data_IF_747245981681
#
_entry.id   IF_747245981681
#
_cell.length_a   1.000
_cell.length_b   1.000
_cell.length_c   1.000
_cell.angle_alpha   90.00
_cell.angle_beta   90.00
_cell.angle_gamma   90.00
#
_symmetry.space_group_name_H-M   'P 1'
#
loop_
_entity.id
_entity.type
_entity.pdbx_description
1 polymer ?
#
# COMPACT_ATOMS: atom_id res chain seq x y z
N UNK A 1 -22.35 13.53 -35.92
CA UNK A 1 -21.65 13.24 -34.25
C UNK A 1 -20.55 12.83 -35.96
N UNK A 2 -19.52 14.16 -35.52
CA UNK A 2 -18.07 14.00 -36.40
C UNK A 2 -16.85 13.44 -35.76
N UNK A 3 -16.79 12.52 -36.33
CA UNK A 3 -15.34 11.91 -36.39
C UNK A 3 -14.46 12.37 -35.45
N UNK A 4 -13.62 12.24 -34.38
CA UNK A 4 -13.17 12.62 -33.35
C UNK A 4 -11.61 12.28 -34.45
N UNK A 5 -10.94 13.25 -34.79
CA UNK A 5 -10.21 13.81 -35.47
C UNK A 5 -8.72 14.18 -34.81
N UNK A 6 -7.75 12.99 -34.82
CA UNK A 6 -6.49 13.19 -33.71
C UNK A 6 -6.38 14.72 -33.75
N UNK A 7 -5.90 15.20 -32.68
CA UNK A 7 -5.25 16.82 -32.71
C UNK A 7 -4.03 16.94 -33.59
N UNK A 8 -3.87 17.36 -33.99
CA UNK A 8 -2.41 17.85 -34.98
C UNK A 8 -1.25 17.49 -34.07
N UNK A 9 -1.21 18.08 -32.90
CA UNK A 9 -0.03 17.71 -32.23
C UNK A 9 -0.11 16.05 -31.76
N UNK A 10 -0.92 15.44 -31.99
CA UNK A 10 -0.83 13.99 -31.79
C UNK A 10 -0.04 13.47 -33.33
N UNK A 11 -0.36 14.48 -34.28
CA UNK A 11 0.63 13.95 -35.33
C UNK A 11 2.23 14.09 -35.29
N UNK A 12 2.80 13.47 -35.88
CA UNK A 12 4.24 13.07 -36.32
C UNK A 12 4.56 14.84 -36.94
N UNK A 13 5.63 15.75 -36.88
CA UNK A 13 6.39 15.20 -35.70
C UNK A 13 6.65 15.19 -34.29
N UNK A 14 5.37 15.97 -33.94
CA UNK A 14 4.97 16.81 -32.45
C UNK A 14 4.60 15.99 -31.62
N UNK A 15 3.96 14.90 -32.25
CA UNK A 15 3.50 13.58 -31.19
C UNK A 15 4.87 12.61 -29.78
N UNK A 16 6.39 13.39 -30.18
CA UNK A 16 6.89 13.22 -29.54
C UNK A 16 7.24 13.70 -28.19
N UNK A 17 6.44 15.29 -28.30
CA UNK A 17 6.32 16.31 -27.21
C UNK A 17 5.25 15.18 -26.10
N UNK A 18 4.21 14.92 -26.67
CA UNK A 18 3.29 14.60 -25.83
C UNK A 18 3.07 12.98 -25.56
N UNK A 19 4.03 12.33 -25.95
CA UNK A 19 4.01 11.05 -25.12
C UNK A 19 5.49 10.98 -24.11
N UNK A 20 4.67 11.64 -23.38
CA UNK A 20 5.02 11.01 -21.67
C UNK A 20 5.41 9.93 -21.49
N UNK A 21 5.04 8.90 -21.74
CA UNK A 21 5.19 7.32 -21.30
C UNK A 21 6.55 6.89 -22.00
N UNK A 22 6.73 6.88 -23.49
CA UNK A 22 7.84 6.40 -24.06
C UNK A 22 8.88 7.52 -24.27
N UNK A 23 8.88 8.80 -23.35
CA UNK A 23 10.20 9.94 -23.38
C UNK A 23 11.59 9.33 -22.41
N UNK A 24 11.27 8.54 -21.85
CA UNK A 24 12.55 7.78 -21.44
C UNK A 24 13.38 7.59 -22.35
N UNK A 25 12.75 6.64 -23.07
CA UNK A 25 13.46 5.64 -24.53
C UNK A 25 13.87 6.13 -25.48
N UNK A 26 13.36 7.82 -25.51
CA UNK A 26 14.10 8.22 -26.21
C UNK A 26 15.63 8.55 -26.03
N UNK A 27 16.53 8.72 -27.25
CA UNK A 27 17.99 9.36 -26.93
C UNK A 27 17.58 10.79 -27.09
N UNK A 28 18.24 11.63 -25.80
CA UNK A 28 17.98 12.85 -26.42
C UNK A 28 18.61 13.75 -27.30
N UNK A 29 19.58 13.78 -27.72
CA UNK A 29 20.35 14.26 -28.81
C UNK A 29 19.62 13.79 -30.10
N UNK A 30 18.84 13.13 -30.40
CA UNK A 30 17.98 12.96 -31.76
C UNK A 30 17.17 13.59 -31.98
N UNK A 31 16.73 14.35 -30.62
CA UNK A 31 15.57 15.40 -30.47
C UNK A 31 15.93 16.52 -31.29
N UNK A 32 15.61 17.32 -31.93
CA UNK A 32 15.77 18.64 -32.28
C UNK A 32 14.49 19.72 -31.71
N UNK A 33 14.60 19.80 -30.00
CA UNK A 33 13.49 20.70 -29.90
C UNK A 33 13.12 22.10 -29.82
N UNK A 34 14.19 22.67 -30.72
CA UNK A 34 13.94 23.63 -31.31
C UNK A 34 12.76 24.05 -32.40
N UNK A 35 13.29 22.91 -33.06
CA UNK A 35 12.47 23.13 -34.49
C UNK A 35 11.12 22.44 -34.63
N UNK A 36 11.53 21.49 -33.67
CA UNK A 36 9.50 21.17 -32.94
C UNK A 36 8.72 22.16 -32.93
N UNK A 37 9.11 22.75 -31.41
CA UNK A 37 8.46 23.78 -30.55
C UNK A 37 8.22 24.90 -31.69
N UNK A 38 8.82 25.51 -32.36
CA UNK A 38 8.74 26.47 -33.16
C UNK A 38 7.92 26.09 -34.22
N UNK A 39 8.31 24.95 -35.03
CA UNK A 39 6.49 24.09 -35.83
C UNK A 39 5.58 24.27 -34.72
N UNK A 40 5.77 23.72 -34.08
CA UNK A 40 3.97 23.80 -33.01
C UNK A 40 3.56 24.75 -32.88
N UNK A 41 4.58 26.04 -31.86
CA UNK A 41 3.63 27.22 -31.68
C UNK A 41 3.21 27.62 -33.45
N UNK A 42 3.84 27.53 -34.37
CA UNK A 42 3.42 28.47 -35.84
C UNK A 42 2.33 27.67 -36.36
N UNK A 43 2.40 26.57 -35.88
CA UNK A 43 0.62 25.72 -36.31
C UNK A 43 -0.62 26.32 -35.10
N UNK A 44 -0.11 26.47 -33.86
CA UNK A 44 -1.21 27.34 -33.28
C UNK A 44 -1.72 28.52 -33.93
N UNK A 45 -0.30 29.41 -33.91
CA UNK A 45 -0.71 30.72 -34.30
C UNK A 45 -1.57 30.50 -36.16
N UNK A 46 -1.52 29.76 -37.18
CA UNK A 46 -2.01 29.45 -37.63
C UNK A 46 -2.92 29.53 -37.71
N UNK A 47 -3.54 28.86 -36.88
CA UNK A 47 -5.18 28.44 -36.35
C UNK A 47 -5.74 29.09 -35.65
N UNK A 48 -5.27 30.22 -35.08
CA UNK A 48 -6.04 31.01 -34.28
C UNK A 48 -6.23 31.15 -33.44
N UNK A 49 -5.91 29.80 -32.46
CA UNK A 49 -6.44 29.22 -31.14
C UNK A 49 -4.78 28.86 -30.60
N UNK A 50 -4.41 29.52 -29.23
CA UNK A 50 -3.48 28.91 -28.26
C UNK A 50 -4.43 27.80 -27.33
N UNK A 51 -4.40 26.72 -27.66
CA UNK A 51 -4.06 25.41 -26.37
C UNK A 51 -3.07 26.06 -24.99
N UNK A 52 -3.51 26.51 -23.74
CA UNK A 52 -2.35 26.37 -22.93
C UNK A 52 -1.90 25.10 -22.12
N UNK A 53 -3.19 23.99 -22.47
CA UNK A 53 -2.85 22.48 -21.80
C UNK A 53 -2.04 22.24 -22.81
N UNK A 54 -1.91 22.15 -23.53
CA UNK A 54 -1.27 21.49 -25.39
C UNK A 54 0.07 21.96 -24.10
N UNK A 55 0.05 23.09 -24.57
CA UNK A 55 1.41 24.44 -24.20
C UNK A 55 1.92 23.77 -23.14
N UNK A 56 1.41 23.65 -22.29
CA UNK A 56 2.00 23.50 -20.42
C UNK A 56 2.57 21.51 -21.01
N UNK A 57 1.81 20.50 -21.60
CA UNK A 57 2.41 19.32 -21.95
C UNK A 57 3.73 19.61 -22.52
N UNK A 58 3.59 20.02 -23.56
CA UNK A 58 4.31 20.31 -24.52
C UNK A 58 6.30 21.17 -23.83
N UNK A 59 5.57 21.92 -22.82
CA UNK A 59 6.92 22.69 -21.91
C UNK A 59 7.14 21.79 -21.26
N UNK A 60 6.59 20.64 -20.53
CA UNK A 60 7.13 20.13 -19.57
C UNK A 60 8.30 18.65 -20.08
N UNK A 61 7.37 17.89 -21.03
CA UNK A 61 8.22 16.95 -22.11
C UNK A 61 9.89 18.22 -22.72
N UNK A 62 9.47 18.77 -22.93
CA UNK A 62 10.99 19.87 -23.31
C UNK A 62 11.85 19.90 -22.67
N UNK A 63 11.44 20.72 -21.29
CA UNK A 63 11.90 20.59 -19.88
C UNK A 63 12.66 19.41 -19.44
N UNK A 64 12.03 18.35 -19.33
CA UNK A 64 12.34 16.64 -19.30
C UNK A 64 13.68 16.20 -20.12
N UNK A 65 13.40 16.50 -21.59
CA UNK A 65 14.46 16.46 -22.64
C UNK A 65 15.75 17.25 -22.46
N UNK A 66 15.07 18.28 -22.08
CA UNK A 66 16.53 19.29 -21.56
C UNK A 66 17.42 19.03 -19.93
N UNK A 67 16.92 18.27 -19.10
CA UNK A 67 16.95 17.80 -18.21
C UNK A 67 18.17 16.49 -18.58
N UNK A 68 17.54 15.76 -19.45
CA UNK A 68 18.29 14.52 -19.69
C UNK A 68 19.76 15.04 -20.57
N UNK A 69 19.56 15.99 -21.63
CA UNK A 69 20.68 16.49 -22.37
C UNK A 69 21.46 16.96 -21.13
N UNK A 70 21.53 17.46 -20.51
CA UNK A 70 22.25 18.00 -19.25
C UNK A 70 22.96 17.37 -18.28
N UNK A 71 22.11 16.39 -17.94
CA UNK A 71 22.55 15.18 -17.03
C UNK A 71 23.82 14.00 -18.16
N UNK A 72 23.37 14.60 -19.13
CA UNK A 72 24.36 13.18 -20.11
C UNK A 72 25.77 14.30 -20.13
N UNK A 73 25.63 15.58 -20.44
CA UNK A 73 26.63 16.30 -21.00
C UNK A 73 27.67 16.77 -19.27
N UNK A 74 27.24 16.52 -17.91
CA UNK A 74 27.27 16.23 -16.64
C UNK A 74 27.99 14.58 -16.80
N UNK A 75 27.52 13.84 -17.09
CA UNK A 75 28.42 12.65 -16.78
C UNK A 75 29.30 12.13 -17.56
N UNK A 76 29.52 13.62 -18.66
CA UNK A 76 30.63 12.84 -20.05
C UNK A 76 31.64 13.83 -19.13
N UNK A 77 31.68 15.16 -17.93
CA UNK A 77 32.90 15.64 -17.39
C UNK A 77 33.31 15.13 -16.26
N UNK A 78 32.33 13.89 -15.72
CA UNK A 78 32.72 13.20 -14.46
C UNK A 78 34.34 12.21 -14.76
N UNK A 79 35.13 12.76 -13.49
CA UNK A 79 36.30 11.88 -14.09
C UNK A 79 35.56 10.33 -13.56
N UNK A 80 36.82 9.00 -14.22
CA UNK A 80 36.67 8.20 -14.59
C UNK A 80 36.80 7.77 -12.88
N UNK A 81 35.60 7.18 -12.13
CA UNK A 81 35.51 6.47 -10.98
C UNK A 81 37.03 5.73 -10.44
N UNK A 82 37.56 6.16 -9.47
CA UNK A 82 38.74 5.54 -9.02
C UNK A 82 38.45 3.33 -9.24
N UNK A 83 39.40 2.19 -9.66
CA UNK A 83 38.62 1.26 -9.80
C UNK A 83 38.63 0.80 -8.54
N UNK A 84 37.28 0.51 -8.32
CA UNK A 84 36.22 -0.48 -7.26
C UNK A 84 38.14 -1.28 -6.72
N UNK A 85 38.26 -1.09 -5.26
CA UNK A 85 39.11 -1.85 -4.64
C UNK A 85 38.46 -3.34 -4.37
N UNK A 86 38.78 -4.17 -5.37
CA UNK A 86 38.92 -4.88 -5.42
C UNK A 86 38.74 -6.07 -3.72
N UNK A 87 38.02 -6.17 -3.03
CA UNK A 87 38.43 -7.10 -1.53
C UNK A 87 39.09 -8.03 -2.08
N UNK A 88 40.72 -8.16 -1.75
CA UNK A 88 41.18 -9.39 -1.95
C UNK A 88 40.43 -10.13 -0.83
N UNK A 89 39.58 -10.91 -1.24
CA UNK A 89 38.95 -11.70 -0.51
C UNK A 89 39.95 -13.14 -0.69
N UNK A 90 40.82 -13.01 0.16
CA UNK A 90 41.49 -14.60 0.06
C UNK A 90 40.11 -16.00 0.38
N UNK A 91 39.63 -16.49 -1.13
CA UNK A 91 38.60 -17.16 -0.59
C UNK A 91 39.42 -18.88 -0.08
N UNK A 92 39.27 -19.16 1.32
CA UNK A 92 39.74 -20.26 1.11
C UNK A 92 39.93 -21.39 0.85
N UNK A 93 40.93 -22.69 1.00
CA UNK A 93 40.33 -23.62 0.22
C UNK A 93 39.46 -24.37 0.44
N UNK A 94 38.93 -25.19 0.31
CA UNK A 94 37.71 -25.96 0.18
C UNK A 94 37.88 -26.54 1.51
N UNK A 95 37.49 -26.71 2.40
CA UNK A 95 37.34 -27.40 3.65
C UNK A 95 36.94 -29.45 3.12
N UNK A 96 37.52 -30.32 3.62
CA UNK A 96 37.40 -31.81 3.49
C UNK A 96 36.13 -31.90 3.83
N UNK A 97 35.65 -32.43 4.01
CA UNK A 97 34.03 -33.26 3.96
C UNK A 97 34.57 -34.33 5.23
N UNK A 98 33.42 -33.71 6.23
CA UNK A 98 33.80 -35.26 7.33
C UNK A 98 33.26 -36.27 7.16
N UNK A 99 34.10 -37.37 7.61
CA UNK A 99 34.11 -38.44 7.24
C UNK A 99 33.17 -39.02 8.20
N UNK A 100 31.83 -39.16 7.33
CA UNK A 100 30.93 -39.76 7.90
C UNK A 100 31.48 -41.69 8.59
N UNK A 101 31.69 -41.44 9.79
CA UNK A 101 31.55 -42.91 10.15
C UNK A 101 30.75 -43.49 10.22
N UNK A 102 30.42 -44.26 9.36
CA UNK A 102 28.90 -45.15 9.33
C UNK A 102 29.15 -46.15 10.74
N UNK A 103 28.41 -45.43 12.17
CA UNK A 103 28.63 -46.08 12.87
C UNK A 103 27.59 -47.52 13.01
N UNK A 104 28.23 -48.28 13.07
CA UNK A 104 28.39 -49.82 13.97
C UNK A 104 26.62 -50.54 13.47
N UNK A 105 26.76 -52.10 12.89
CA UNK A 105 25.71 -53.01 12.78
C UNK A 105 25.07 -53.07 14.10
N UNK A 106 24.26 -52.11 13.83
CA UNK A 106 23.59 -52.72 15.15
C UNK A 106 22.01 -53.70 14.50
N UNK A 107 21.76 -54.47 15.56
CA UNK A 107 20.49 -56.03 14.79
C UNK A 107 19.32 -55.28 14.81
N UNK A 108 18.86 -55.73 13.50
CA UNK A 108 17.70 -55.61 13.48
C UNK A 108 16.36 -55.50 14.90
N UNK A 109 16.90 -56.62 15.82
CA UNK A 109 16.37 -57.19 17.18
C UNK A 109 16.84 -55.76 18.14
N UNK A 110 18.08 -55.48 17.96
CA UNK A 110 17.79 -53.63 18.79
C UNK A 110 17.23 -52.54 18.81
N UNK A 111 16.97 -52.54 17.53
CA UNK A 111 16.53 -51.37 16.64
C UNK A 111 14.33 -51.63 17.05
N UNK A 112 13.93 -53.33 16.91
CA UNK A 112 12.75 -53.17 17.36
C UNK A 112 12.57 -53.02 18.99
N UNK A 113 13.58 -53.49 19.50
CA UNK A 113 13.66 -53.52 20.75
C UNK A 113 13.65 -51.97 21.48
N UNK A 114 14.66 -50.98 21.10
CA UNK A 114 14.75 -49.26 21.28
C UNK A 114 12.99 -49.16 21.02
N UNK A 115 13.11 -49.18 19.63
CA UNK A 115 11.63 -48.49 19.23
C UNK A 115 10.16 -49.24 20.22
N UNK A 116 10.16 -50.23 20.72
CA UNK A 116 9.08 -50.70 21.20
C UNK A 116 9.18 -49.84 22.64
N UNK A 117 10.00 -49.85 23.44
CA UNK A 117 10.29 -49.24 24.37
C UNK A 117 10.00 -47.40 24.58
N UNK A 118 10.66 -46.80 22.95
CA UNK A 118 9.89 -45.65 22.74
C UNK A 118 8.45 -45.24 22.95
N UNK A 119 7.66 -46.73 22.45
CA UNK A 119 6.39 -46.17 22.41
C UNK A 119 5.74 -46.40 23.07
N UNK A 120 6.30 -47.37 24.49
CA UNK A 120 5.33 -47.43 25.65
C UNK A 120 5.69 -46.13 26.70
N UNK A 121 6.87 -45.20 25.87
CA UNK A 121 7.23 -44.02 26.91
C UNK A 121 6.54 -43.27 26.84
N UNK A 122 6.12 -43.13 24.78
CA UNK A 122 4.78 -41.67 24.89
C UNK A 122 3.58 -41.95 25.14
N UNK A 123 3.02 -42.95 25.35
CA UNK A 123 1.92 -43.49 25.35
C UNK A 123 1.79 -43.11 27.05
N UNK A 124 2.47 -43.54 27.65
CA UNK A 124 2.46 -42.74 29.35
C UNK A 124 2.51 -41.41 29.33
N UNK A 125 3.24 -40.70 28.64
CA UNK A 125 3.37 -39.33 28.13
C UNK A 125 1.96 -38.60 27.44
N UNK A 126 1.40 -39.15 26.90
CA UNK A 126 0.12 -38.50 26.51
C UNK A 126 -0.77 -38.64 27.56
N UNK A 127 -0.89 -40.25 27.88
CA UNK A 127 -1.62 -40.38 29.21
C UNK A 127 -2.01 -39.28 30.88
N UNK A 128 -0.77 -39.17 30.54
CA UNK A 128 -0.62 -37.74 31.87
C UNK A 128 -0.81 -36.44 31.19
N UNK A 129 -0.37 -35.83 29.63
CA UNK A 129 -0.82 -34.38 29.28
C UNK A 129 -2.30 -34.91 28.57
N UNK A 130 -3.03 -35.33 28.76
CA UNK A 130 -4.06 -35.70 28.70
C UNK A 130 -5.34 -35.35 30.01
N UNK A 131 -4.90 -36.07 30.61
CA UNK A 131 -4.91 -35.48 32.72
C UNK A 131 -4.74 -33.99 33.09
N UNK A 132 -4.12 -33.61 32.54
CA UNK A 132 -3.42 -32.02 32.50
C UNK A 132 -4.36 -31.06 32.00
N UNK A 133 -4.99 -30.99 31.11
CA UNK A 133 -5.82 -30.37 29.88
C UNK A 133 -7.42 -30.18 30.46
N UNK A 134 -7.71 -29.78 31.94
CA UNK A 134 -8.86 -29.19 32.51
C UNK A 134 -8.43 -27.79 32.68
N UNK A 135 -8.98 -27.38 31.27
CA UNK A 135 -9.36 -26.25 31.19
C UNK A 135 -9.10 -25.15 32.21
N UNK A 136 -8.59 -23.72 32.08
CA UNK A 136 -8.55 -22.48 32.77
C UNK A 136 -9.85 -21.86 31.27
N UNK A 137 -10.81 -21.39 32.37
CA UNK A 137 -12.11 -20.59 31.58
C UNK A 137 -10.93 -19.24 30.98
N UNK A 138 -11.04 -18.90 30.03
CA UNK A 138 -10.28 -17.34 29.65
C UNK A 138 -11.63 -16.12 29.81
N UNK A 139 -11.45 -14.66 30.46
CA UNK A 139 -12.78 -14.56 30.49
C UNK A 139 -12.76 -13.16 29.36
N UNK A 140 -14.42 -13.93 28.61
CA UNK A 140 -14.74 -13.27 27.48
C UNK A 140 -15.84 -12.31 28.11
N UNK A 141 -15.02 -11.10 28.45
CA UNK A 141 -15.21 -9.27 28.53
C UNK A 141 -15.62 -8.94 27.22
N UNK A 142 -16.64 -9.49 26.82
CA UNK A 142 -17.10 -9.16 25.87
C UNK A 142 -17.89 -7.36 26.46
N UNK A 143 -17.30 -6.88 25.89
CA UNK A 143 -18.17 -5.34 26.50
C UNK A 143 -19.64 -4.80 26.70
N UNK A 144 -20.04 -5.20 27.73
CA UNK A 144 -21.15 -4.40 27.38
C UNK A 144 -22.25 -3.86 27.23
N UNK A 145 -21.61 -2.56 26.93
CA UNK A 145 -21.77 -1.73 25.68
C UNK A 145 -22.16 -2.45 24.16
N UNK A 146 -21.33 -3.28 23.68
CA UNK A 146 -21.60 -4.22 22.80
C UNK A 146 -22.83 -5.26 22.41
N UNK A 147 -23.39 -5.75 23.89
CA UNK A 147 -23.96 -6.71 24.21
C UNK A 147 -25.66 -5.66 24.29
N UNK A 148 -25.80 -4.75 25.02
CA UNK A 148 -26.99 -3.72 25.01
C UNK A 148 -27.09 -2.56 24.17
N UNK A 149 -26.44 -2.50 22.64
CA UNK A 149 -26.06 -1.33 22.06
C UNK A 149 -28.02 -1.16 21.38
N UNK A 150 -28.86 -1.79 21.04
CA UNK A 150 -29.63 -1.66 20.95
C UNK A 150 -30.75 -0.69 21.86
N UNK A 151 -30.99 -1.00 23.11
CA UNK A 151 -31.23 -0.76 24.27
C UNK A 151 -30.78 1.27 24.41
N UNK A 152 -29.42 1.62 24.37
CA UNK A 152 -28.51 2.34 24.19
C UNK A 152 -29.64 3.51 22.67
N UNK A 153 -29.80 2.70 21.97
CA UNK A 153 -30.40 3.12 20.74
C UNK A 153 -31.33 4.17 20.85
N UNK A 154 -32.35 3.46 21.43
CA UNK A 154 -34.03 3.39 21.68
C UNK A 154 -33.97 4.25 22.57
N UNK A 155 -33.30 4.54 23.77
CA UNK A 155 -32.91 5.70 24.95
C UNK A 155 -32.66 6.79 24.02
N UNK A 156 -31.56 7.10 23.17
CA UNK A 156 -30.89 7.54 22.71
C UNK A 156 -32.38 8.66 21.54
N UNK A 157 -32.84 7.50 20.75
CA UNK A 157 -33.63 7.96 20.32
C UNK A 157 -35.04 8.75 20.98
N UNK A 158 -35.57 8.13 21.56
CA UNK A 158 -36.36 8.78 22.74
C UNK A 158 -35.85 10.04 23.04
N UNK A 159 -34.83 10.51 23.74
CA UNK A 159 -34.16 11.50 24.80
C UNK A 159 -34.41 12.39 23.49
N UNK A 160 -34.06 12.05 21.73
CA UNK A 160 -34.02 12.94 20.80
C UNK A 160 -35.55 13.55 20.49
N UNK A 161 -36.21 12.88 20.19
CA UNK A 161 -37.95 12.82 20.25
C UNK A 161 -38.52 14.15 20.95
N UNK A 162 -38.28 13.54 22.74
CA UNK A 162 -38.52 14.59 23.53
C UNK A 162 -37.86 16.38 23.56
N UNK A 163 -36.21 16.53 23.03
CA UNK A 163 -36.04 17.62 23.23
C UNK A 163 -36.17 18.22 21.91
N UNK A 164 -37.03 17.36 20.45
CA UNK A 164 -37.23 17.89 18.99
C UNK A 164 -38.49 18.56 19.45
N UNK A 165 -39.60 18.14 20.05
CA UNK A 165 -40.90 19.11 20.63
C UNK A 165 -40.14 20.34 21.30
N UNK A 166 -39.46 21.06 21.30
CA UNK A 166 -39.45 22.40 21.86
C UNK A 166 -38.60 23.70 20.60
N UNK A 167 -37.56 22.81 20.23
CA UNK A 167 -36.92 23.54 18.88
C UNK A 167 -36.48 22.20 17.71
N UNK A 168 -37.12 22.96 16.93
CA UNK A 168 -37.20 22.34 15.34
C UNK A 168 -35.72 21.65 14.73
N UNK A 169 -34.57 21.92 15.61
CA UNK A 169 -33.25 21.62 15.47
C UNK A 169 -32.46 21.87 17.01
N UNK A 170 -32.02 20.35 16.68
CA UNK A 170 -30.95 19.84 17.44
C UNK A 170 -29.16 20.07 17.44
N UNK A 171 -28.71 20.97 17.68
CA UNK A 171 -27.17 20.98 17.97
C UNK A 171 -26.21 20.00 18.47
N UNK A 172 -25.31 18.96 17.82
CA UNK A 172 -25.10 18.13 18.23
C UNK A 172 -23.34 18.48 19.26
N UNK A 173 -23.20 19.80 18.92
CA UNK A 173 -22.71 20.27 20.00
C UNK A 173 -23.15 20.46 21.98
N UNK A 174 -24.03 20.89 21.61
CA UNK A 174 -24.94 21.36 22.70
C UNK A 174 -24.83 20.10 23.13
N UNK A 175 -25.88 18.70 22.96
CA UNK A 175 -25.48 17.46 23.44
C UNK A 175 -24.39 16.83 24.08
N UNK A 176 -23.19 17.07 23.75
CA UNK A 176 -22.22 16.19 23.52
C UNK A 176 -21.00 17.53 24.31
N UNK A 177 -22.03 18.27 24.86
CA UNK A 177 -21.03 19.59 26.23
C UNK A 177 -20.09 19.07 27.19
N UNK A 178 -20.95 17.99 27.58
CA UNK A 178 -20.64 17.73 28.68
C UNK A 178 -19.93 16.13 29.26
N UNK A 179 -20.13 15.36 28.13
CA UNK A 179 -19.73 13.82 27.58
C UNK A 179 -18.00 13.50 28.18
N UNK A 180 -17.01 12.22 28.75
CA UNK A 180 -16.53 11.67 28.69
C UNK A 180 -16.08 11.14 26.74
N UNK A 181 -15.05 11.27 26.89
CA UNK A 181 -14.33 10.95 24.92
C UNK A 181 -15.34 9.50 24.70
N UNK A 182 -15.38 8.75 25.55
CA UNK A 182 -15.52 7.01 25.29
C UNK A 182 -17.16 7.46 25.15
N UNK A 183 -18.01 8.02 25.76
CA UNK A 183 -19.24 8.25 25.64
C UNK A 183 -19.76 9.52 24.42
N UNK A 184 -18.91 10.26 24.41
CA UNK A 184 -18.63 11.09 22.86
C UNK A 184 -18.58 10.24 21.79
N UNK A 185 -18.01 9.18 21.62
CA UNK A 185 -17.68 8.28 20.63
C UNK A 185 -18.96 7.19 20.52
N UNK A 186 -19.28 7.18 21.76
CA UNK A 186 -21.07 5.74 21.41
C UNK A 186 -21.62 6.68 21.16
N UNK A 187 -21.69 8.11 21.47
CA UNK A 187 -23.04 8.82 21.52
C UNK A 187 -23.12 9.09 19.64
N UNK A 188 -22.27 9.35 19.25
CA UNK A 188 -21.70 9.31 17.58
C UNK A 188 -21.96 8.26 17.05
N UNK A 189 -21.58 7.38 17.06
CA UNK A 189 -21.89 5.97 16.66
C UNK A 189 -23.19 5.63 16.58
N UNK A 190 -23.75 5.78 17.65
CA UNK A 190 -25.42 5.91 18.17
C UNK A 190 -25.96 6.89 17.16
N UNK A 191 -25.47 8.14 16.78
CA UNK A 191 -26.55 8.83 16.04
C UNK A 191 -25.83 8.61 14.41
N UNK A 192 -24.58 8.26 13.92
CA UNK A 192 -24.63 7.47 12.59
C UNK A 192 -25.66 6.50 12.03
N UNK A 193 -25.57 5.44 13.47
CA UNK A 193 -26.33 4.67 13.23
C UNK A 193 -27.78 4.74 12.67
N UNK A 194 -28.31 5.90 13.49
CA UNK A 194 -29.90 6.78 13.76
C UNK A 194 -30.16 7.25 12.25
N UNK A 195 -29.01 7.59 12.13
CA UNK A 195 -29.37 8.54 10.19
C UNK A 195 -29.03 7.61 8.93
N UNK A 196 -28.27 6.17 9.16
CA UNK A 196 -28.15 5.78 8.57
C UNK A 196 -29.18 4.93 8.13
N UNK A 197 -30.52 4.67 8.92
CA UNK A 197 -31.41 3.97 9.27
C UNK A 197 -32.76 5.26 8.70
N UNK A 198 -32.39 6.43 8.70
CA UNK A 198 -33.24 7.09 7.81
C UNK A 198 -34.19 8.08 9.33
N UNK A 199 -34.47 7.67 10.06
CA UNK A 199 -34.63 8.02 11.48
C UNK A 199 -34.41 9.77 11.90
N UNK A 200 -33.16 9.79 11.29
CA UNK A 200 -32.92 11.09 12.10
C UNK A 200 -32.26 12.03 10.14
N UNK A 201 -32.21 13.09 9.94
CA UNK A 201 -31.89 14.65 9.21
C UNK A 201 -31.00 15.16 9.19
#
# INVERSE_FOLDING_TARGET
MSDLEKPFWMKPPHNILFDLLRLHRIRPWDVDISNILNSFLSEMKTRGYIDFSASGTALLSSSIIYRMKSELVLKMEEPPKPPAQKLQEEVPPPLPFPVRFEYTTISISEILTAIEEVLKSELKLMDKAMRELTLTPVPESLDDFITNIQEHLDRLYMKLIQDYGEDGEISFKILTANMNIQDFVRTFVLILFLASKGKIS
#
